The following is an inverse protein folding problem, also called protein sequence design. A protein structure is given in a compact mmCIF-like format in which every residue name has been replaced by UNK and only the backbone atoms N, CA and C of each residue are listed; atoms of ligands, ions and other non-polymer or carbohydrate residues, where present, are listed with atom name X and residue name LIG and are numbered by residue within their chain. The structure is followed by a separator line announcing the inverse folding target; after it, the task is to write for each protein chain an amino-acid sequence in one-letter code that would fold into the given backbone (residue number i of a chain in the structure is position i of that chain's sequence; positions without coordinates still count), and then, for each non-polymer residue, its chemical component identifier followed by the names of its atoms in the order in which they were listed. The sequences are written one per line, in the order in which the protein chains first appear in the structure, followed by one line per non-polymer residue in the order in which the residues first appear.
data_IF_885163849994
#
_entry.id   IF_885163849994
#
_cell.length_a   1.000
_cell.length_b   1.000
_cell.length_c   1.000
_cell.angle_alpha   90.00
_cell.angle_beta   90.00
_cell.angle_gamma   90.00
#
_symmetry.space_group_name_H-M   'P 1'
#
loop_
_entity.id
_entity.type
_entity.pdbx_description
1 polymer ?
#
# COMPACT_ATOMS: atom_id res chain seq x y z
N UNK A 1 19.66 22.35 -12.15
CA UNK A 1 20.44 21.51 -11.37
C UNK A 1 20.52 21.26 -9.51
N UNK A 2 20.37 20.59 -8.95
CA UNK A 2 19.85 21.12 -7.66
C UNK A 2 20.63 19.51 -6.53
N UNK A 3 21.31 20.10 -5.32
CA UNK A 3 22.16 19.32 -4.45
C UNK A 3 20.91 18.77 -3.44
N UNK A 4 20.20 17.36 -3.89
CA UNK A 4 19.34 16.41 -3.00
C UNK A 4 19.78 15.60 -2.10
N UNK A 5 19.18 15.49 -0.91
CA UNK A 5 19.51 14.28 -0.06
C UNK A 5 18.05 14.01 0.14
N UNK A 6 18.03 12.64 -0.10
CA UNK A 6 17.47 11.48 0.78
C UNK A 6 17.15 10.82 1.08
N UNK A 7 16.61 11.12 2.56
CA UNK A 7 16.36 10.18 3.74
C UNK A 7 15.15 9.12 3.58
N UNK A 8 14.50 9.01 2.65
CA UNK A 8 13.31 7.69 2.55
C UNK A 8 13.55 6.58 3.11
N UNK A 9 12.70 5.31 3.51
CA UNK A 9 13.55 4.13 3.59
C UNK A 9 13.41 3.46 2.28
N UNK A 10 15.13 2.44 2.04
CA UNK A 10 14.83 1.55 1.34
C UNK A 10 14.06 0.67 1.25
N UNK A 11 13.37 0.18 0.04
CA UNK A 11 13.84 0.26 -1.40
C UNK A 11 13.40 1.61 -1.81
N UNK A 12 12.46 2.04 -1.23
CA UNK A 12 11.66 3.19 -1.49
C UNK A 12 12.36 4.08 -2.42
N UNK A 13 13.12 4.88 -1.84
CA UNK A 13 13.97 5.89 -2.09
C UNK A 13 15.07 5.68 -3.68
N UNK A 14 15.12 4.48 -4.07
CA UNK A 14 15.71 4.06 -4.98
C UNK A 14 15.04 4.71 -5.91
N UNK A 15 14.20 4.38 -6.48
CA UNK A 15 12.88 5.00 -7.67
C UNK A 15 13.25 6.66 -8.00
N UNK A 16 13.05 7.27 -6.61
CA UNK A 16 13.04 8.28 -6.49
C UNK A 16 14.08 9.20 -6.53
N UNK A 17 15.27 8.76 -6.41
CA UNK A 17 16.48 8.97 -6.97
C UNK A 17 17.06 8.70 -8.13
N UNK A 18 16.62 7.70 -8.37
CA UNK A 18 16.57 7.37 -10.23
C UNK A 18 15.87 8.35 -10.98
N UNK A 19 14.82 8.82 -10.83
CA UNK A 19 13.97 9.89 -11.52
C UNK A 19 15.01 11.04 -11.30
N UNK A 20 15.52 11.57 -10.05
CA UNK A 20 15.89 12.25 -10.28
C UNK A 20 17.27 12.92 -10.17
N UNK A 21 18.17 11.67 -10.56
CA UNK A 21 19.27 11.65 -11.62
C UNK A 21 19.28 11.89 -12.66
N UNK A 22 18.04 11.10 -13.04
CA UNK A 22 17.58 11.46 -14.84
C UNK A 22 17.19 12.78 -15.49
N UNK A 23 16.93 13.60 -14.42
CA UNK A 23 16.43 14.73 -14.62
C UNK A 23 18.06 15.67 -14.49
N UNK A 24 19.11 15.06 -13.76
CA UNK A 24 20.13 16.42 -13.95
C UNK A 24 20.48 17.21 -12.68
N UNK A 25 20.08 15.84 -11.37
CA UNK A 25 19.95 16.67 -9.86
C UNK A 25 21.42 15.71 -9.26
N UNK A 26 21.99 16.20 -8.68
CA UNK A 26 23.05 15.55 -7.87
C UNK A 26 22.21 15.13 -6.47
N UNK A 27 22.44 13.77 -6.43
CA UNK A 27 21.53 13.10 -5.31
C UNK A 27 22.31 12.09 -4.58
N UNK A 28 22.14 12.32 -3.34
CA UNK A 28 22.80 11.83 -2.18
C UNK A 28 21.48 10.82 -1.38
N UNK A 29 21.77 9.42 -1.55
CA UNK A 29 20.75 9.01 -1.04
C UNK A 29 21.32 8.50 0.54
N UNK A 30 21.02 8.54 1.73
CA UNK A 30 21.02 8.44 3.22
C UNK A 30 19.77 7.87 3.85
N UNK A 31 19.43 6.80 3.28
CA UNK A 31 18.11 6.17 3.86
C UNK A 31 18.50 5.91 5.67
N UNK A 32 17.83 6.38 5.93
CA UNK A 32 17.34 5.98 8.01
C UNK A 32 16.99 4.88 7.92
N UNK A 33 16.46 4.24 7.57
CA UNK A 33 15.39 2.93 7.57
C UNK A 33 15.64 2.18 6.32
N UNK A 34 15.05 0.72 6.35
CA UNK A 34 15.12 -0.22 5.83
C UNK A 34 13.81 -1.03 5.93
N UNK A 35 13.23 -1.46 4.66
CA UNK A 35 11.67 -2.05 5.05
C UNK A 35 12.40 -2.81 4.52
N UNK A 36 11.81 -4.46 5.36
CA UNK A 36 12.63 -6.02 4.79
C UNK A 36 11.18 -6.72 5.51
N UNK A 37 11.03 -7.38 4.43
CA UNK A 37 9.74 -8.64 4.55
C UNK A 37 10.02 -9.23 5.29
N UNK A 38 8.42 -10.06 6.20
CA UNK A 38 8.49 -10.90 6.80
C UNK A 38 7.64 -11.49 6.71
N UNK A 39 8.02 -12.83 6.48
CA UNK A 39 7.46 -14.48 6.12
C UNK A 39 6.40 -14.07 6.51
N UNK A 40 5.17 -13.95 6.17
CA UNK A 40 4.11 -14.68 6.53
C UNK A 40 3.16 -15.98 6.09
N UNK A 41 3.75 -16.87 6.59
CA UNK A 41 3.00 -18.18 6.32
C UNK A 41 1.43 -18.24 6.33
N UNK A 42 0.90 -19.26 5.66
CA UNK A 42 -1.21 -19.10 5.60
C UNK A 42 -2.01 -17.62 6.15
N UNK A 43 -1.09 -16.35 5.26
CA UNK A 43 -1.82 -15.51 4.99
C UNK A 43 -2.91 -15.59 3.90
N UNK A 44 -2.29 -16.57 2.69
CA UNK A 44 -3.28 -16.74 1.71
C UNK A 44 -4.79 -18.03 2.09
N UNK A 45 -4.36 -18.69 3.17
CA UNK A 45 -5.74 -19.66 3.81
C UNK A 45 -6.49 -18.49 4.64
N UNK A 46 -5.80 -17.52 5.23
CA UNK A 46 -6.76 -17.00 5.94
C UNK A 46 -7.29 -15.49 5.41
N UNK A 47 -7.00 -14.98 4.66
CA UNK A 47 -7.61 -13.94 4.00
C UNK A 47 -8.82 -13.42 3.50
N UNK A 48 -9.86 -14.85 3.37
CA UNK A 48 -10.78 -15.02 3.31
C UNK A 48 -11.90 -14.85 4.41
N UNK A 49 -11.37 -14.79 5.49
CA UNK A 49 -11.58 -14.38 6.96
C UNK A 49 -11.65 -13.34 7.41
N UNK A 50 -11.44 -12.25 6.63
CA UNK A 50 -11.49 -10.59 6.91
C UNK A 50 -12.45 -10.16 5.96
N UNK A 51 -13.39 -9.06 6.48
CA UNK A 51 -14.13 -8.38 5.71
C UNK A 51 -13.66 -7.15 4.72
N UNK A 52 -12.53 -6.68 5.59
CA UNK A 52 -11.76 -5.74 4.53
C UNK A 52 -10.15 -5.82 5.02
N UNK A 53 -9.23 -5.31 3.88
CA UNK A 53 -8.14 -5.31 4.19
C UNK A 53 -7.41 -3.72 3.75
N UNK A 54 -6.54 -3.51 5.29
CA UNK A 54 -5.95 -1.95 4.77
C UNK A 54 -4.66 -2.30 4.55
N UNK A 55 -4.45 -1.55 3.26
CA UNK A 55 -3.13 -1.55 2.94
C UNK A 55 -2.52 -0.32 3.03
N UNK A 56 -1.49 -0.39 4.31
CA UNK A 56 -0.86 1.14 4.56
C UNK A 56 -0.05 2.12 3.83
N UNK A 57 0.69 1.45 2.77
CA UNK A 57 1.79 1.60 2.22
C UNK A 57 1.72 0.64 0.46
N UNK A 58 2.29 1.50 -0.22
CA UNK A 58 2.81 0.37 -1.81
C UNK A 58 3.60 -0.69 -1.30
N UNK A 59 4.29 -0.32 -0.44
CA UNK A 59 5.65 -1.59 -0.26
C UNK A 59 4.51 -2.90 0.58
N UNK A 60 4.00 -2.20 1.57
CA UNK A 60 2.55 -3.30 1.77
C UNK A 60 1.71 -4.32 0.89
N UNK A 61 1.20 -3.79 -0.12
CA UNK A 61 0.21 -3.84 -1.00
C UNK A 61 1.51 -5.23 -1.92
N UNK A 62 2.94 -4.61 -2.04
CA UNK A 62 4.05 -5.47 -2.70
C UNK A 62 3.68 -6.51 -2.44
N UNK A 63 4.16 -6.76 -1.20
CA UNK A 63 4.37 -7.88 -0.09
C UNK A 63 3.05 -8.81 -0.02
N UNK A 64 1.95 -8.18 0.45
CA UNK A 64 0.54 -9.08 0.31
C UNK A 64 0.88 -9.56 -0.90
N UNK A 65 1.17 -8.87 -2.28
CA UNK A 65 0.95 -9.93 -3.74
C UNK A 65 2.21 -10.78 -3.56
N UNK A 66 2.90 -10.57 -3.03
CA UNK A 66 4.34 -11.74 -2.62
C UNK A 66 3.06 -13.13 -1.80
N UNK A 67 2.58 -12.48 -1.03
CA UNK A 67 2.02 -13.37 0.34
C UNK A 67 0.47 -14.45 -0.25
N UNK A 68 0.01 -13.54 -1.41
CA UNK A 68 -1.20 -14.37 -2.01
C UNK A 68 -0.73 -15.14 -3.64
N UNK A 69 0.50 -15.16 -4.05
CA UNK A 69 0.67 -15.77 -5.21
C UNK A 69 0.31 -14.68 -6.58
N UNK A 70 0.22 -13.55 -6.05
CA UNK A 70 0.19 -12.52 -6.47
C UNK A 70 -1.23 -12.17 -7.11
N UNK A 71 -2.24 -12.74 -7.08
CA UNK A 71 -3.78 -12.95 -7.23
C UNK A 71 -4.65 -12.92 -6.18
N UNK A 72 -5.33 -11.71 -6.00
CA UNK A 72 -6.58 -11.27 -5.35
C UNK A 72 -7.54 -12.34 -5.51
N UNK A 73 -8.32 -12.89 -3.81
CA UNK A 73 -9.34 -14.05 -4.18
C UNK A 73 -10.63 -13.38 -4.42
N UNK A 74 -10.97 -14.19 -5.48
CA UNK A 74 -12.35 -14.07 -6.13
C UNK A 74 -13.52 -13.35 -5.28
N UNK A 75 -13.44 -14.08 -3.92
CA UNK A 75 -14.75 -14.02 -3.55
C UNK A 75 -14.14 -13.59 -2.07
N UNK A 76 -12.78 -12.62 -1.86
CA UNK A 76 -12.24 -12.33 -1.07
C UNK A 76 -12.86 -10.66 -0.14
N UNK A 77 -11.77 -10.54 0.99
CA UNK A 77 -12.20 -9.00 1.20
C UNK A 77 -12.42 -8.20 0.11
N UNK A 78 -12.77 -6.50 0.77
CA UNK A 78 -12.66 -5.42 -0.05
C UNK A 78 -11.10 -4.86 0.49
N UNK A 79 -10.91 -4.29 -0.32
CA UNK A 79 -9.31 -3.50 0.14
C UNK A 79 -9.31 -1.97 0.15
N UNK A 80 -8.80 -1.46 0.91
CA UNK A 80 -8.89 -0.31 1.55
C UNK A 80 -7.18 0.29 1.34
N UNK A 81 -6.94 1.58 0.88
CA UNK A 81 -5.81 2.25 0.28
C UNK A 81 -5.87 3.58 1.01
N UNK A 82 -5.03 4.16 1.64
CA UNK A 82 -4.24 5.65 2.37
C UNK A 82 -4.18 6.44 1.27
N UNK A 83 -3.96 6.15 0.32
CA UNK A 83 -3.39 7.74 -1.03
C UNK A 83 -3.06 6.75 -2.03
N UNK A 84 -2.96 7.92 -3.11
CA UNK A 84 -2.48 7.56 -4.44
C UNK A 84 -1.61 6.61 -4.69
N UNK A 85 -0.21 6.43 -4.21
CA UNK A 85 1.26 5.93 -3.93
C UNK A 85 0.79 4.43 -4.35
N UNK A 86 -0.60 3.93 -3.11
CA UNK A 86 -1.09 2.66 -2.98
C UNK A 86 -2.03 2.64 -4.23
N UNK A 87 -2.79 3.23 -4.64
CA UNK A 87 -3.60 3.41 -5.62
C UNK A 87 -2.73 2.97 -7.24
N UNK A 88 -1.96 3.21 -7.09
CA UNK A 88 -0.86 3.37 -8.52
C UNK A 88 -0.30 1.66 -8.26
N UNK A 89 -0.07 1.63 -6.93
CA UNK A 89 0.56 -0.09 -6.93
C UNK A 89 -0.63 -0.68 -7.27
N UNK A 90 -2.09 -0.67 -6.39
CA UNK A 90 -2.90 -1.41 -7.20
C UNK A 90 -2.96 -1.90 -8.68
N UNK A 91 -3.36 -0.76 -9.25
CA UNK A 91 -3.36 -0.48 -10.51
C UNK A 91 -2.30 -1.39 -11.94
N UNK A 92 -0.72 -1.29 -10.81
CA UNK A 92 0.38 -2.02 -11.30
C UNK A 92 0.05 -3.66 -11.46
N UNK A 93 -0.26 -4.23 -10.09
CA UNK A 93 -0.26 -5.55 -9.28
C UNK A 93 -1.55 -6.25 -10.48
N UNK A 94 -2.48 -5.40 -10.80
CA UNK A 94 -3.34 -6.28 -11.91
C UNK A 94 -4.54 -7.19 -11.25
N UNK A 95 -4.89 -6.42 -9.63
CA UNK A 95 -5.72 -7.22 -8.84
C UNK A 95 -6.82 -6.89 -9.38
N UNK A 96 -7.97 -8.09 -9.55
CA UNK A 96 -9.16 -7.85 -10.14
C UNK A 96 -10.10 -7.62 -8.59
N UNK A 97 -9.69 -6.80 -7.71
CA UNK A 97 -10.49 -6.48 -6.83
C UNK A 97 -11.80 -5.64 -7.53
N UNK A 98 -13.28 -6.10 -7.04
CA UNK A 98 -14.25 -5.17 -7.23
C UNK A 98 -14.19 -3.70 -6.83
N UNK A 99 -14.43 -2.69 -8.06
CA UNK A 99 -14.48 -0.95 -7.73
C UNK A 99 -15.13 -0.66 -6.14
N UNK A 100 -16.18 -1.32 -6.31
CA UNK A 100 -17.35 -0.92 -5.24
C UNK A 100 -17.02 -1.51 -3.97
N UNK A 101 -15.65 -2.64 -3.87
CA UNK A 101 -14.86 -2.92 -2.92
C UNK A 101 -13.71 -2.27 -3.02
N UNK A 102 -13.24 -1.36 -3.24
CA UNK A 102 -11.92 -0.41 -3.22
C UNK A 102 -12.28 0.51 -2.75
N UNK A 103 -11.83 1.03 -1.50
CA UNK A 103 -11.95 2.20 -0.24
C UNK A 103 -10.57 2.77 -0.51
N UNK A 104 -10.79 4.24 -1.17
CA UNK A 104 -9.41 5.07 -0.76
C UNK A 104 -10.32 6.65 -0.29
N UNK A 105 -9.65 7.46 0.51
CA UNK A 105 -10.18 8.78 1.26
C UNK A 105 -10.14 9.68 -0.16
N UNK A 106 -11.49 10.36 -0.03
CA UNK A 106 -11.99 10.95 -1.06
C UNK A 106 -11.54 12.07 -1.79
N UNK A 107 -10.14 12.71 -0.67
CA UNK A 107 -9.06 13.77 -0.40
C UNK A 107 -8.58 13.80 0.34
N UNK A 108 -7.47 15.10 -0.09
CA UNK A 108 -6.25 14.90 1.31
C UNK A 108 -7.08 15.57 2.36
N UNK A 109 -6.18 15.46 3.48
CA UNK A 109 -5.11 14.58 3.55
C UNK A 109 -5.41 12.95 3.03
N UNK A 110 -4.53 12.26 3.00
CA UNK A 110 -3.84 11.14 2.44
C UNK A 110 -3.62 10.33 3.98
N UNK A 111 -4.20 9.89 4.65
CA UNK A 111 -3.81 9.31 6.09
C UNK A 111 -4.80 7.94 6.58
N UNK A 112 -4.67 7.44 7.49
CA UNK A 112 -5.89 6.45 8.48
C UNK A 112 -6.81 7.15 9.04
N UNK A 113 -6.78 8.36 9.52
CA UNK A 113 -7.68 9.19 9.91
C UNK A 113 -9.12 9.24 8.48
N UNK A 114 -8.63 9.87 7.61
CA UNK A 114 -9.15 9.73 6.07
C UNK A 114 -9.48 8.93 5.99
N UNK A 115 -9.23 7.76 5.80
CA UNK A 115 -9.38 6.12 5.27
C UNK A 115 -10.85 5.69 6.08
N UNK A 116 -10.52 5.96 7.82
CA UNK A 116 -11.47 5.93 8.56
C UNK A 116 -12.88 6.14 8.97
N UNK A 117 -13.18 7.80 7.84
CA UNK A 117 -14.35 8.85 7.78
C UNK A 117 -14.95 7.91 6.48
N UNK A 118 -14.40 7.21 5.85
CA UNK A 118 -14.97 6.13 4.75
C UNK A 118 -15.68 5.46 4.75
N UNK A 119 -17.48 5.30 4.50
CA UNK A 119 -18.48 3.69 4.54
C UNK A 119 -17.51 2.87 4.04
N UNK A 120 -17.69 1.05 5.08
CA UNK A 120 -18.30 1.00 5.99
C UNK A 120 -17.20 1.08 7.65
N UNK A 121 -16.11 1.46 6.96
CA UNK A 121 -14.95 1.32 8.15
C UNK A 121 -15.39 3.04 9.05
N UNK A 122 -16.56 3.83 8.71
CA UNK A 122 -16.94 4.96 9.82
C UNK A 122 -17.51 4.68 10.47
N UNK A 123 -18.12 3.35 10.94
CA UNK A 123 -19.11 3.37 11.39
C UNK A 123 -18.91 1.61 12.45
N UNK A 124 -19.58 2.03 13.79
CA UNK A 124 -19.16 0.15 14.73
C UNK A 124 -19.77 -0.57 13.83
N UNK A 125 -18.97 -1.69 13.64
CA UNK A 125 -19.69 -2.51 12.86
C UNK A 125 -18.42 -3.97 13.13
N UNK A 126 -19.18 -5.52 13.19
CA UNK A 126 -18.23 -6.45 13.53
C UNK A 126 -17.44 -6.89 12.50
N UNK A 127 -16.84 -5.23 11.95
CA UNK A 127 -16.11 -5.95 10.64
C UNK A 127 -14.74 -6.60 11.31
N UNK A 128 -14.48 -7.68 10.64
CA UNK A 128 -12.94 -8.06 10.82
C UNK A 128 -11.93 -7.60 9.68
N UNK A 129 -11.11 -6.91 10.12
CA UNK A 129 -10.22 -6.15 9.51
C UNK A 129 -8.57 -6.60 9.85
N UNK A 130 -8.20 -6.70 8.15
CA UNK A 130 -6.84 -6.98 8.56
C UNK A 130 -5.86 -5.43 8.43
N UNK A 131 -5.18 -4.78 8.88
CA UNK A 131 -4.11 -3.77 8.40
C UNK A 131 -3.18 -4.31 7.83
N UNK A 132 -2.31 -4.26 7.13
CA UNK A 132 -0.65 -4.56 6.22
C UNK A 132 0.08 -3.87 6.04
#
# INVERSE_FOLDING_TARGET
MARVVLTQPLPRVEALAGTLSAHGHDVATLAFTRVRSLRVELLEARIAAFDWVVAVSPAALDELAVALARRWPARGPGLALIGPGSVATLGRLGWEVPPDRVLVPSGPPFDAAALLRTAPLSRPSSLRVLVV
#
